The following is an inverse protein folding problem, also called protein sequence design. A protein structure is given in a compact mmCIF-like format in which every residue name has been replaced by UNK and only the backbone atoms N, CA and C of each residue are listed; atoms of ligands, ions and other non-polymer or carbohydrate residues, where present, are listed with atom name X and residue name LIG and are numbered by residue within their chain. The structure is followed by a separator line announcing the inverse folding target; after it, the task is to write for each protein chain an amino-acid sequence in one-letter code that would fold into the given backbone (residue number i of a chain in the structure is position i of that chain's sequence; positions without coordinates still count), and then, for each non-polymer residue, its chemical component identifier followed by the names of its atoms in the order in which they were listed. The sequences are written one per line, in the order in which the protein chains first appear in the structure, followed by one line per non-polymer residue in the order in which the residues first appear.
data_IF_046528898817
#
_entry.id   IF_046528898817
#
_cell.length_a   1.000
_cell.length_b   1.000
_cell.length_c   1.000
_cell.angle_alpha   90.00
_cell.angle_beta   90.00
_cell.angle_gamma   90.00
#
_symmetry.space_group_name_H-M   'P 1'
#
loop_
_entity.id
_entity.type
_entity.pdbx_description
1 polymer ?
#
# COMPACT_ATOMS: atom_id res chain seq x y z
N UNK A 1 -11.61 -12.00 -3.23
CA UNK A 1 -10.75 -12.70 -3.47
C UNK A 1 -10.47 -14.02 -2.62
N UNK A 2 -11.36 -14.91 -2.98
CA UNK A 2 -10.43 -16.19 -1.73
C UNK A 2 -9.06 -16.99 -2.84
N UNK A 3 -8.07 -16.50 -2.37
CA UNK A 3 -7.03 -16.96 -2.57
C UNK A 3 -6.76 -18.09 -2.42
N UNK A 4 -6.98 -19.56 -2.49
CA UNK A 4 -6.38 -20.71 -1.75
C UNK A 4 -4.57 -20.64 -1.35
N UNK A 5 -4.56 -21.04 -0.62
CA UNK A 5 -2.61 -21.59 -0.39
C UNK A 5 -2.40 -22.10 -1.38
N UNK A 6 -2.56 -23.06 -2.37
CA UNK A 6 -2.44 -23.60 -3.66
C UNK A 6 -2.15 -22.57 -4.69
N UNK A 7 -3.39 -21.62 -4.38
CA UNK A 7 -3.30 -20.77 -5.69
C UNK A 7 -2.17 -19.64 -5.53
N UNK A 8 -1.78 -19.06 -4.36
CA UNK A 8 -0.86 -18.03 -3.63
C UNK A 8 0.54 -18.78 -3.86
N UNK A 9 1.01 -20.04 -3.74
CA UNK A 9 2.13 -21.07 -4.08
C UNK A 9 2.22 -21.21 -5.53
N UNK A 10 1.06 -21.18 -6.47
CA UNK A 10 1.49 -21.15 -7.53
C UNK A 10 1.57 -19.33 -8.14
N UNK A 11 1.12 -18.53 -7.65
CA UNK A 11 1.55 -17.39 -8.37
C UNK A 11 2.95 -16.59 -7.63
N UNK A 12 3.46 -16.80 -6.51
CA UNK A 12 4.56 -16.75 -5.92
C UNK A 12 5.52 -17.70 -6.41
N UNK A 13 5.87 -18.87 -7.48
CA UNK A 13 6.16 -20.22 -8.25
C UNK A 13 6.53 -19.49 -9.39
N UNK A 14 5.58 -18.48 -10.09
CA UNK A 14 6.12 -17.96 -11.05
C UNK A 14 6.26 -16.56 -11.62
N UNK A 15 6.77 -15.62 -10.15
CA UNK A 15 7.99 -14.87 -10.43
C UNK A 15 8.37 -14.47 -9.19
N UNK A 16 9.30 -13.34 -9.60
CA UNK A 16 9.94 -13.17 -7.94
C UNK A 16 8.92 -11.97 -7.26
N UNK A 17 7.92 -12.30 -6.67
CA UNK A 17 6.89 -11.66 -6.02
C UNK A 17 7.38 -11.27 -4.30
N UNK A 18 7.63 -10.41 -4.14
CA UNK A 18 7.74 -10.05 -2.69
C UNK A 18 6.78 -10.13 -1.36
N UNK A 19 5.39 -9.61 -2.57
CA UNK A 19 4.24 -9.36 -1.55
C UNK A 19 2.89 -9.74 -2.20
N UNK A 20 1.90 -9.52 -1.63
CA UNK A 20 0.65 -9.67 -2.09
C UNK A 20 -0.26 -8.36 -1.81
N UNK A 21 -1.11 -7.90 -3.19
CA UNK A 21 -2.27 -6.86 -2.64
C UNK A 21 -3.49 -7.52 -2.67
N UNK A 22 -4.35 -7.19 -1.87
CA UNK A 22 -5.54 -7.40 -1.71
C UNK A 22 -6.53 -5.69 -1.69
N UNK A 23 -7.93 -5.82 -2.67
CA UNK A 23 -8.40 -5.03 -2.48
C UNK A 23 -9.99 -4.64 -1.83
N UNK A 24 -9.98 -3.97 -1.16
CA UNK A 24 -11.76 -3.74 -0.62
C UNK A 24 -12.19 -2.52 -1.25
N UNK A 25 -11.42 -1.47 -2.06
CA UNK A 25 -12.11 -0.58 -2.54
C UNK A 25 -13.07 -0.73 -3.72
N UNK A 26 -12.66 -1.74 -4.31
CA UNK A 26 -13.41 -2.00 -5.56
C UNK A 26 -13.51 -3.49 -5.70
N UNK A 27 -13.11 -3.87 -4.98
CA UNK A 27 -13.39 -5.43 -4.66
C UNK A 27 -14.77 -6.03 -3.26
N UNK A 28 -15.30 -6.84 -3.51
CA UNK A 28 -16.32 -7.93 -2.48
C UNK A 28 -15.13 -7.95 -1.25
N UNK A 29 -14.89 -7.15 -0.24
CA UNK A 29 -14.88 -7.30 0.79
C UNK A 29 -15.45 -7.32 1.98
N UNK A 30 -14.68 -8.73 2.76
CA UNK A 30 -15.38 -8.91 4.26
C UNK A 30 -14.16 -9.30 5.35
N UNK A 31 -14.42 -8.93 6.65
CA UNK A 31 -13.39 -9.24 7.42
C UNK A 31 -12.63 -10.40 7.63
N UNK A 32 -13.86 -11.46 7.51
CA UNK A 32 -13.67 -12.93 7.49
C UNK A 32 -12.88 -13.26 5.77
N UNK A 33 -13.32 -12.88 4.89
CA UNK A 33 -12.12 -13.34 3.92
C UNK A 33 -11.19 -12.23 4.01
N UNK A 34 -10.54 -11.59 4.75
CA UNK A 34 -9.45 -10.73 4.80
C UNK A 34 -8.67 -11.86 5.60
N UNK A 35 -9.48 -12.18 6.83
CA UNK A 35 -8.32 -13.29 7.93
C UNK A 35 -8.07 -14.50 6.85
N UNK A 36 -9.30 -14.78 6.48
CA UNK A 36 -8.76 -16.30 5.39
C UNK A 36 -7.72 -16.21 4.37
N UNK A 37 -7.38 -14.65 3.71
CA UNK A 37 -6.81 -14.71 2.61
C UNK A 37 -5.20 -14.54 3.34
N UNK A 38 -5.44 -13.76 4.55
CA UNK A 38 -3.97 -13.31 5.48
C UNK A 38 -3.53 -14.48 6.11
N UNK A 39 -4.13 -15.65 6.67
CA UNK A 39 -3.91 -16.63 6.74
C UNK A 39 -3.10 -17.80 6.00
N UNK A 40 -3.95 -17.94 4.93
CA UNK A 40 -3.27 -18.46 3.46
C UNK A 40 -1.98 -18.02 2.95
N UNK A 41 -2.06 -16.63 3.21
CA UNK A 41 -0.62 -15.94 2.47
C UNK A 41 0.46 -16.35 3.74
N UNK A 42 0.37 -16.24 4.85
CA UNK A 42 0.96 -16.33 6.07
C UNK A 42 1.67 -18.05 5.97
N UNK A 43 0.97 -19.08 5.78
CA UNK A 43 1.13 -20.23 5.70
C UNK A 43 2.30 -20.50 4.53
N UNK A 44 2.23 -19.45 3.59
CA UNK A 44 3.43 -19.21 2.21
C UNK A 44 4.45 -18.00 2.95
N UNK A 45 4.41 -17.76 3.83
CA UNK A 45 5.20 -16.47 4.41
C UNK A 45 5.61 -15.67 3.31
N UNK A 46 4.10 -15.04 3.05
CA UNK A 46 4.18 -13.68 1.69
C UNK A 46 3.68 -12.90 2.79
N UNK A 47 4.32 -11.26 2.77
CA UNK A 47 3.26 -10.62 2.95
C UNK A 47 2.09 -9.28 2.30
N UNK A 48 1.11 -9.71 3.15
CA UNK A 48 0.05 -8.77 2.54
C UNK A 48 -0.39 -7.36 2.57
N UNK A 49 -0.09 -6.79 1.68
CA UNK A 49 -0.78 -4.76 1.56
C UNK A 49 -2.17 -4.75 1.41
N UNK A 50 -3.11 -4.41 1.91
CA UNK A 50 -4.69 -4.23 1.81
C UNK A 50 -4.80 -3.06 1.63
N UNK A 51 -6.18 -2.77 0.20
CA UNK A 51 -6.10 -1.45 -0.12
C UNK A 51 -7.57 -1.06 0.85
N UNK A 52 -7.79 -0.36 1.48
CA UNK A 52 -8.83 0.01 2.56
C UNK A 52 -10.18 1.05 1.78
N UNK A 53 -11.21 0.71 2.18
CA UNK A 53 -12.48 1.09 1.24
C UNK A 53 -12.36 2.63 0.82
N UNK A 54 -11.56 3.20 1.35
CA UNK A 54 -11.71 5.10 1.05
C UNK A 54 -10.81 5.38 1.97
N UNK A 55 -10.51 7.03 1.74
CA UNK A 55 -9.30 7.60 3.17
C UNK A 55 -10.00 8.10 4.25
N UNK A 56 -11.16 7.91 4.10
CA UNK A 56 -12.09 8.37 5.50
C UNK A 56 -11.99 6.75 6.22
N UNK A 57 -11.58 5.98 5.83
CA UNK A 57 -11.45 4.85 7.43
C UNK A 57 -9.79 4.40 7.68
N UNK A 58 -8.89 5.78 7.29
CA UNK A 58 -7.57 5.79 7.92
C UNK A 58 -7.65 5.93 8.91
N UNK A 59 -8.57 6.36 10.12
CA UNK A 59 -8.79 6.07 11.59
C UNK A 59 -8.63 4.75 12.23
N UNK A 60 -9.70 3.89 10.93
CA UNK A 60 -9.56 2.42 11.38
C UNK A 60 -8.64 1.33 11.16
N UNK A 61 -7.24 1.87 10.38
CA UNK A 61 -6.15 1.16 9.95
C UNK A 61 -5.59 0.61 11.10
N UNK A 62 -5.55 0.42 12.44
CA UNK A 62 -5.09 -0.33 13.61
C UNK A 62 -6.19 -1.58 13.73
N UNK A 63 -7.67 -1.35 13.35
CA UNK A 63 -8.41 -2.73 13.51
C UNK A 63 -8.39 -3.41 12.23
N UNK A 64 -7.57 -2.64 11.15
CA UNK A 64 -7.64 -3.62 10.14
C UNK A 64 -6.45 -4.46 9.84
N UNK A 65 -5.77 -4.10 10.30
CA UNK A 65 -4.33 -4.50 10.71
C UNK A 65 -4.56 -5.55 11.84
N UNK A 66 -5.27 -5.43 12.68
CA UNK A 66 -5.89 -6.81 13.79
C UNK A 66 -6.75 -7.89 12.86
N UNK A 67 -6.64 -7.61 11.67
CA UNK A 67 -7.13 -8.59 10.82
C UNK A 67 -6.11 -9.83 9.74
N UNK A 68 -5.01 -9.20 10.11
CA UNK A 68 -4.11 -10.03 9.78
C UNK A 68 -3.04 -9.53 8.43
N UNK A 69 -3.60 -8.40 7.67
CA UNK A 69 -2.74 -7.66 6.65
C UNK A 69 -1.40 -7.12 7.32
N UNK A 70 0.05 -7.17 6.57
CA UNK A 70 1.12 -6.56 6.75
C UNK A 70 1.62 -5.36 6.67
N UNK A 71 0.74 -4.96 5.53
CA UNK A 71 0.58 -3.44 5.20
C UNK A 71 -0.40 -3.41 4.81
N UNK A 72 -0.56 -1.33 4.61
CA UNK A 72 -1.94 -0.87 4.45
C UNK A 72 -1.36 0.13 3.12
N UNK A 73 -3.09 -0.17 1.89
CA UNK A 73 -2.74 0.83 1.28
C UNK A 73 -4.18 1.76 1.82
N UNK A 74 -4.13 3.14 1.88
CA UNK A 74 -5.22 4.30 1.74
C UNK A 74 -5.32 4.79 0.68
N UNK A 75 -6.07 4.48 -0.04
CA UNK A 75 -6.57 5.51 -1.86
C UNK A 75 -6.69 6.76 -1.33
N UNK A 76 -6.99 7.39 -2.22
CA UNK A 76 -7.90 8.71 -2.69
C UNK A 76 -7.11 9.49 -1.57
N UNK A 77 -6.43 9.72 -1.40
CA UNK A 77 -5.07 10.35 -0.36
C UNK A 77 -4.42 11.90 -1.23
N UNK A 78 -5.74 13.02 -0.69
CA UNK A 78 -5.73 14.31 -1.11
C UNK A 78 -5.03 14.81 -0.30
N UNK A 79 -4.83 14.82 1.08
CA UNK A 79 -3.99 16.07 1.92
C UNK A 79 -3.22 15.40 2.73
N UNK A 80 -1.74 15.94 3.76
CA UNK A 80 -1.36 15.66 4.38
C UNK A 80 -1.87 15.27 5.67
N UNK A 81 -3.33 15.73 6.52
CA UNK A 81 -3.92 15.43 7.11
C UNK A 81 -4.36 13.75 7.06
N UNK A 82 -4.56 13.32 6.38
CA UNK A 82 -5.27 11.98 5.78
C UNK A 82 -3.53 11.42 5.58
N UNK A 83 -2.51 11.54 5.40
CA UNK A 83 -1.07 10.81 5.56
C UNK A 83 -1.04 11.09 6.96
N UNK A 84 -1.07 12.28 7.98
CA UNK A 84 -1.39 11.89 8.99
C UNK A 84 -1.93 10.85 9.98
N UNK A 85 -2.81 10.90 9.43
CA UNK A 85 -4.19 10.20 10.71
C UNK A 85 -3.61 8.65 10.07
N UNK A 86 -3.40 8.18 8.67
CA UNK A 86 -2.90 7.34 8.28
C UNK A 86 -1.74 6.64 9.36
N UNK A 87 -0.46 7.46 9.24
CA UNK A 87 0.36 7.20 10.25
C UNK A 87 0.17 6.76 11.24
N UNK A 88 -0.71 7.81 12.05
CA UNK A 88 -0.83 7.66 13.77
C UNK A 88 -1.85 6.39 14.29
N UNK A 89 -2.87 5.89 13.24
CA UNK A 89 -3.31 4.95 13.21
C UNK A 89 -2.83 3.58 13.09
N UNK A 90 -1.80 3.28 12.25
CA UNK A 90 -0.66 2.43 11.60
C UNK A 90 0.54 2.01 12.58
N UNK A 91 0.68 2.57 13.53
CA UNK A 91 2.02 2.74 14.22
C UNK A 91 1.56 2.19 15.68
N UNK A 92 2.54 1.94 16.31
CA UNK A 92 1.56 2.00 17.80
C UNK A 92 2.45 3.09 18.75
N UNK A 93 2.23 3.48 20.14
CA UNK A 93 2.26 4.57 20.53
C UNK A 93 3.56 5.31 21.24
N UNK A 94 4.79 4.80 20.86
CA UNK A 94 6.25 4.56 20.73
C UNK A 94 6.06 5.64 19.54
N UNK A 95 5.45 5.08 18.08
CA UNK A 95 5.77 6.45 16.95
C UNK A 95 3.89 6.41 16.92
N UNK A 96 2.87 5.99 16.80
CA UNK A 96 1.59 6.64 16.58
C UNK A 96 0.90 6.42 17.50
N UNK A 97 -0.61 5.93 17.87
CA UNK A 97 -1.38 6.06 18.08
C UNK A 97 -2.68 4.62 18.32
N UNK A 98 -2.22 4.10 17.30
CA UNK A 98 -2.44 2.34 17.20
C UNK A 98 -2.67 1.61 18.20
N UNK A 99 -4.15 1.51 18.54
CA UNK A 99 -4.51 0.51 19.70
C UNK A 99 -4.25 -1.23 19.40
N UNK A 100 -4.24 -1.71 21.18
CA UNK A 100 -3.70 -3.11 21.20
C UNK A 100 -4.56 -4.16 20.93
N UNK A 101 -4.62 -5.20 20.14
CA UNK A 101 -6.12 -5.94 20.04
C UNK A 101 -5.70 -6.95 18.84
N UNK A 102 -6.87 -7.96 18.20
CA UNK A 102 -6.62 -8.53 17.37
C UNK A 102 -5.39 -9.83 17.53
N UNK A 103 -6.19 -11.29 17.36
CA UNK A 103 -5.73 -12.08 17.26
C UNK A 103 -4.62 -12.80 16.25
N UNK A 104 -5.32 -12.50 15.28
CA UNK A 104 -4.84 -12.29 13.50
C UNK A 104 -3.93 -11.77 13.28
N UNK A 105 -3.13 -10.53 13.91
CA UNK A 105 -2.50 -9.72 13.66
C UNK A 105 -1.25 -10.13 13.13
N UNK A 106 -0.49 -9.81 12.29
CA UNK A 106 0.80 -10.30 11.53
C UNK A 106 1.70 -11.11 12.74
N UNK A 107 2.53 -12.03 12.09
CA UNK A 107 3.25 -12.32 13.61
C UNK A 107 3.48 -12.58 14.80
N UNK A 108 1.87 -12.22 14.85
CA UNK A 108 2.01 -12.37 16.85
C UNK A 108 2.54 -13.28 17.28
N UNK A 109 2.29 -14.60 16.77
CA UNK A 109 2.99 -15.70 17.45
C UNK A 109 4.86 -15.84 17.95
N UNK A 110 5.21 -15.23 16.87
CA UNK A 110 6.43 -14.90 16.98
C UNK A 110 7.07 -14.12 17.80
N UNK A 111 6.13 -12.78 18.43
CA UNK A 111 6.42 -11.75 19.17
C UNK A 111 5.13 -11.79 20.54
N UNK A 112 5.49 -12.95 21.16
CA UNK A 112 4.11 -13.06 22.04
C UNK A 112 3.92 -11.91 23.22
N UNK A 113 5.42 -10.89 23.90
CA UNK A 113 4.97 -9.53 24.55
C UNK A 113 4.48 -8.64 23.79
N UNK A 114 3.77 -7.83 24.22
CA UNK A 114 2.99 -6.49 23.44
C UNK A 114 3.91 -5.15 23.26
N UNK A 115 4.92 -4.86 24.17
CA UNK A 115 6.30 -4.21 24.10
C UNK A 115 6.67 -4.36 22.73
N UNK A 116 7.48 -5.57 22.91
CA UNK A 116 8.44 -6.45 21.55
C UNK A 116 7.39 -6.08 20.40
N UNK A 117 6.45 -6.72 20.71
CA UNK A 117 5.32 -6.90 19.26
C UNK A 117 5.33 -5.11 18.75
N UNK A 118 5.07 -4.09 19.43
CA UNK A 118 5.10 -2.63 18.96
C UNK A 118 6.18 -2.51 17.99
N UNK A 119 7.27 -2.78 19.26
CA UNK A 119 8.72 -2.02 18.60
C UNK A 119 9.16 -3.06 17.09
N UNK A 120 8.78 -3.94 17.40
CA UNK A 120 9.12 -4.80 15.63
C UNK A 120 7.86 -4.57 14.99
N UNK A 121 6.82 -4.07 15.01
CA UNK A 121 5.55 -3.54 13.92
C UNK A 121 6.15 -2.42 13.66
N UNK A 122 6.82 -1.46 14.49
CA UNK A 122 7.17 0.02 13.95
C UNK A 122 7.88 -0.16 12.79
N UNK A 123 9.12 -1.31 12.61
CA UNK A 123 9.96 -1.51 12.02
C UNK A 123 9.66 -2.20 10.31
N UNK A 124 8.53 -2.96 11.10
CA UNK A 124 7.88 -3.93 10.02
C UNK A 124 6.92 -3.37 9.08
N UNK A 125 5.99 -3.09 9.37
CA UNK A 125 4.77 -2.74 8.57
C UNK A 125 5.14 -1.37 7.40
N UNK A 126 4.09 -1.92 7.01
CA UNK A 126 4.31 -0.94 5.33
C UNK A 126 3.11 -0.20 5.22
N UNK A 127 3.17 1.38 5.47
CA UNK A 127 2.05 2.01 5.01
C UNK A 127 2.13 2.85 3.45
N UNK A 128 1.18 2.32 2.70
CA UNK A 128 1.13 2.87 1.46
C UNK A 128 -0.01 4.16 1.44
N UNK A 129 0.61 4.93 0.91
CA UNK A 129 -0.39 6.15 0.42
C UNK A 129 -0.69 6.44 -1.21
N UNK A 130 -1.89 6.09 -1.83
CA UNK A 130 -1.79 6.36 -3.08
C UNK A 130 -2.63 7.30 -3.28
N UNK A 131 -2.22 8.35 -4.37
CA UNK A 131 -1.85 9.38 -5.31
C UNK A 131 -2.38 8.96 -6.53
N UNK A 132 -4.11 9.46 -6.97
CA UNK A 132 -4.84 9.25 -7.86
C UNK A 132 -5.69 10.55 -8.41
N UNK A 133 -5.06 11.73 -7.60
CA UNK A 133 -4.96 12.79 -9.12
C UNK A 133 -4.14 13.79 -9.49
N UNK A 134 -4.02 14.61 -10.06
CA UNK A 134 -3.14 15.53 -10.49
C UNK A 134 -2.66 16.37 -9.22
N UNK A 135 -3.83 16.99 -8.50
CA UNK A 135 -3.62 17.80 -6.67
C UNK A 135 -2.51 16.71 -6.24
N UNK A 136 -2.78 15.28 -5.81
CA UNK A 136 -2.42 14.36 -5.32
C UNK A 136 -0.74 14.35 -5.81
N UNK A 137 -0.58 14.03 -7.01
CA UNK A 137 0.61 13.58 -8.03
C UNK A 137 1.74 15.37 -7.58
N UNK A 138 0.98 16.44 -7.89
CA UNK A 138 2.12 17.94 -7.32
C UNK A 138 2.65 18.37 -5.92
N UNK A 139 1.48 17.38 -5.16
CA UNK A 139 1.97 17.59 -3.60
C UNK A 139 2.32 16.32 -3.08
N UNK A 140 2.80 15.49 -3.84
CA UNK A 140 2.98 14.43 -3.03
C UNK A 140 4.52 14.23 -2.18
N UNK A 141 5.20 15.08 -1.90
CA UNK A 141 6.05 15.21 -0.84
C UNK A 141 5.54 15.80 0.63
N UNK A 142 4.21 16.50 0.61
CA UNK A 142 3.51 16.02 1.68
C UNK A 142 2.90 14.89 2.45
N UNK A 143 2.89 13.71 1.47
CA UNK A 143 2.70 12.40 1.71
C UNK A 143 3.93 11.85 2.10
N UNK A 144 4.94 12.36 1.58
CA UNK A 144 6.48 11.02 2.04
C UNK A 144 6.76 12.01 3.31
N UNK A 145 6.48 11.29 4.22
CA UNK A 145 6.77 12.16 5.60
C UNK A 145 7.08 10.48 5.86
N UNK A 146 8.07 10.67 7.41
CA UNK A 146 8.27 9.60 8.03
C UNK A 146 7.73 8.27 8.49
N UNK A 147 7.92 7.11 7.86
CA UNK A 147 6.91 5.93 8.41
C UNK A 147 5.87 5.75 7.28
N UNK A 148 5.91 6.56 6.22
CA UNK A 148 4.94 6.56 5.24
C UNK A 148 6.27 5.77 4.09
N UNK A 149 5.80 4.75 3.86
CA UNK A 149 7.52 3.93 2.93
C UNK A 149 7.25 4.13 1.92
N UNK A 150 5.54 4.17 0.87
CA UNK A 150 5.05 4.09 -0.16
C UNK A 150 4.28 4.61 -0.78
N UNK A 151 4.47 6.13 -1.72
CA UNK A 151 3.21 6.17 -2.17
C UNK A 151 3.17 5.37 -3.85
N UNK A 152 2.05 4.87 -4.08
CA UNK A 152 1.30 4.51 -4.97
C UNK A 152 0.50 4.97 -5.76
N UNK A 153 0.50 4.24 -7.00
CA UNK A 153 0.26 5.14 -8.26
C UNK A 153 -1.94 4.46 -8.72
N UNK A 154 -2.89 5.15 -8.41
CA UNK A 154 -3.72 5.24 -9.07
C UNK A 154 -4.34 6.21 -10.76
N UNK A 155 -3.91 4.70 -11.52
CA UNK A 155 -3.33 5.00 -13.00
C UNK A 155 -4.88 5.31 -13.80
N UNK A 156 -5.64 4.57 -13.06
CA UNK A 156 -7.20 4.70 -13.87
C UNK A 156 -8.01 6.12 -13.62
N UNK A 157 -7.72 6.52 -12.13
CA UNK A 157 -8.62 7.61 -11.41
C UNK A 157 -7.86 8.59 -11.66
N UNK A 158 -6.02 8.79 -11.87
CA UNK A 158 -5.41 9.38 -11.80
C UNK A 158 -5.97 10.32 -13.93
N UNK A 159 -6.40 9.09 -14.62
CA UNK A 159 -6.85 9.58 -15.78
C UNK A 159 -7.48 10.15 -15.91
N UNK A 160 -8.51 9.82 -15.48
CA UNK A 160 -9.71 10.18 -15.34
C UNK A 160 -9.67 12.09 -14.87
N UNK A 161 -8.80 11.95 -13.56
CA UNK A 161 -8.42 13.64 -13.30
C UNK A 161 -7.98 14.45 -13.91
N UNK A 162 -6.99 13.55 -15.14
CA UNK A 162 -6.53 14.62 -16.08
C UNK A 162 -7.11 14.94 -17.29
N UNK A 163 -8.02 13.72 -17.79
CA UNK A 163 -9.04 14.16 -18.67
C UNK A 163 -10.13 15.24 -18.13
N UNK A 164 -10.37 15.24 -16.66
CA UNK A 164 -11.20 16.30 -16.36
C UNK A 164 -10.70 17.90 -16.18
N UNK A 165 -8.62 17.68 -16.50
CA UNK A 165 -8.24 19.16 -16.26
C UNK A 165 -7.45 19.30 -17.36
N UNK A 166 -7.57 19.19 -18.91
CA UNK A 166 -7.49 19.52 -19.60
C UNK A 166 -5.95 20.28 -20.13
N UNK A 167 -6.07 21.61 -19.50
CA UNK A 167 -5.25 22.94 -19.31
C UNK A 167 -3.71 22.51 -18.38
N UNK A 168 -4.45 21.06 -17.52
CA UNK A 168 -3.06 20.64 -16.56
C UNK A 168 -1.47 20.30 -16.93
N UNK A 169 -0.53 21.13 -17.09
CA UNK A 169 0.88 20.39 -17.67
C UNK A 169 1.38 19.23 -17.54
N UNK A 170 0.75 18.28 -17.00
CA UNK A 170 1.37 16.83 -16.20
C UNK A 170 -0.27 16.11 -17.20
N UNK A 171 0.74 15.47 -18.58
CA UNK A 171 -0.23 14.95 -19.60
C UNK A 171 -0.53 13.61 -19.55
N UNK A 172 0.37 13.25 -19.34
CA UNK A 172 1.22 11.73 -19.44
C UNK A 172 1.05 10.98 -17.78
N UNK A 173 0.90 9.94 -17.69
CA UNK A 173 1.89 9.02 -16.68
C UNK A 173 3.23 9.30 -16.36
N UNK A 174 3.70 8.95 -17.85
CA UNK A 174 5.42 9.74 -17.52
C UNK A 174 5.81 10.83 -16.82
N UNK A 175 4.56 11.85 -17.45
CA UNK A 175 5.02 13.80 -16.67
C UNK A 175 4.68 13.37 -15.33
N UNK A 176 3.84 12.72 -15.17
CA UNK A 176 3.36 12.32 -13.28
C UNK A 176 4.35 12.19 -13.12
N UNK A 177 4.80 10.96 -12.95
CA UNK A 177 5.75 9.86 -12.61
C UNK A 177 7.65 10.76 -12.56
N UNK A 178 7.75 11.33 -13.52
CA UNK A 178 8.79 12.37 -13.43
C UNK A 178 8.83 13.05 -12.61
N UNK A 179 7.70 13.93 -12.50
CA UNK A 179 6.92 14.96 -11.36
C UNK A 179 7.48 14.36 -10.28
N UNK A 180 6.86 13.27 -9.65
CA UNK A 180 7.11 12.92 -8.46
C UNK A 180 8.19 12.53 -8.64
N UNK A 181 9.02 11.67 -9.10
CA UNK A 181 10.53 10.59 -8.58
C UNK A 181 11.37 12.82 -8.42
N UNK A 182 11.04 13.48 -8.75
CA UNK A 182 11.93 14.52 -8.65
C UNK A 182 11.59 15.06 -7.18
N UNK A 183 10.00 15.29 -6.99
CA UNK A 183 9.61 15.54 -5.46
C UNK A 183 9.82 14.57 -4.23
N UNK A 184 10.28 13.65 -4.58
CA UNK A 184 10.85 12.60 -3.97
C UNK A 184 12.42 12.48 -3.73
N UNK A 185 12.92 13.25 -4.61
CA UNK A 185 14.59 12.76 -4.68
C UNK A 185 15.00 13.90 -2.73
N UNK A 186 15.80 12.32 -2.44
CA UNK A 186 16.17 12.58 -0.74
C UNK A 186 15.42 12.27 0.54
N UNK A 187 13.89 11.62 -0.37
CA UNK A 187 13.11 10.77 0.59
C UNK A 187 13.58 9.47 1.01
N UNK A 188 13.50 8.77 1.74
CA UNK A 188 13.14 7.25 2.04
C UNK A 188 12.13 6.71 1.34
N UNK A 189 11.10 7.32 1.04
CA UNK A 189 9.19 6.70 0.49
C UNK A 189 9.93 6.63 -0.96
N UNK A 190 9.16 5.42 -1.15
CA UNK A 190 8.92 4.47 -2.16
C UNK A 190 7.67 5.16 -3.24
N UNK A 191 8.23 5.14 -4.59
CA UNK A 191 7.08 5.11 -5.73
C UNK A 191 6.71 3.32 -5.93
N UNK A 192 5.51 3.19 -5.49
CA UNK A 192 5.12 1.89 -6.50
C UNK A 192 3.91 2.65 -7.40
N UNK A 193 4.15 1.60 -8.94
CA UNK A 193 3.69 1.98 -10.15
C UNK A 193 3.08 0.42 -10.02
N UNK A 194 1.85 0.71 -10.56
CA UNK A 194 0.20 -0.55 -10.69
C UNK A 194 0.41 -0.37 -12.39
N UNK A 195 1.63 -1.26 -12.94
CA UNK A 195 2.05 -1.92 -13.87
C UNK A 195 0.86 -3.20 -14.52
N UNK A 196 0.50 -3.05 -15.25
CA UNK A 196 -0.90 -4.46 -15.72
C UNK A 196 0.32 -5.17 -17.10
N UNK A 197 1.50 -4.60 -17.43
CA UNK A 197 1.88 -5.51 -18.73
C UNK A 197 3.59 -5.51 -18.14
N UNK A 198 3.96 -6.97 -18.32
CA UNK A 198 5.28 -6.86 -17.32
C UNK A 198 6.23 -6.48 -18.38
N UNK A 199 5.74 -6.12 -19.56
CA UNK A 199 6.81 -5.41 -20.36
C UNK A 199 7.36 -4.11 -20.54
N UNK A 200 6.15 -3.56 -19.76
CA UNK A 200 7.06 -2.09 -19.12
C UNK A 200 7.17 -2.04 -17.64
N UNK A 201 7.51 -2.90 -17.11
CA UNK A 201 8.66 -3.12 -15.76
C UNK A 201 9.88 -2.32 -16.00
N UNK A 202 11.01 -2.71 -16.45
CA UNK A 202 11.90 -1.62 -16.96
C UNK A 202 12.01 -0.49 -17.42
N UNK A 203 10.63 0.60 -18.22
CA UNK A 203 10.32 1.67 -18.46
C UNK A 203 10.18 2.18 -16.93
N UNK A 204 9.56 1.49 -15.88
CA UNK A 204 9.05 2.23 -14.97
C UNK A 204 10.18 2.33 -13.64
N UNK A 205 11.34 1.10 -13.57
CA UNK A 205 12.36 0.87 -12.93
C UNK A 205 13.22 1.83 -13.32
N UNK A 206 13.56 2.06 -14.84
CA UNK A 206 14.19 3.40 -15.58
C UNK A 206 14.03 4.75 -14.95
N UNK A 207 12.82 5.08 -14.65
CA UNK A 207 12.01 6.63 -14.28
C UNK A 207 12.24 6.58 -12.90
N UNK A 208 12.89 5.60 -12.06
CA UNK A 208 13.06 5.44 -10.72
C UNK A 208 11.50 5.02 -9.82
N UNK A 209 11.02 4.25 -9.95
CA UNK A 209 9.88 3.56 -9.56
C UNK A 209 10.63 2.23 -8.97
N UNK A 210 10.72 2.08 -7.37
CA UNK A 210 11.31 1.16 -6.69
C UNK A 210 10.18 -0.01 -6.57
N UNK A 211 8.80 -0.14 -6.47
CA UNK A 211 7.73 -0.91 -5.99
C UNK A 211 7.01 -0.94 -7.56
N UNK A 212 6.88 -2.23 -7.95
CA UNK A 212 5.93 -2.96 -9.37
C UNK A 212 5.19 -3.90 -8.25
N UNK A 213 3.51 -2.86 -8.46
CA UNK A 213 2.23 -3.92 -8.50
C UNK A 213 1.98 -4.60 -9.78
N UNK A 214 2.14 -5.72 -9.80
CA UNK A 214 1.47 -7.02 -11.15
C UNK A 214 0.41 -7.47 -10.89
N UNK A 215 -0.44 -7.59 -11.73
CA UNK A 215 -1.26 -9.01 -12.26
C UNK A 215 -0.44 -10.18 -12.52
N UNK A 216 -0.64 -11.27 -11.61
CA UNK A 216 0.14 -12.51 -11.58
C UNK A 216 -0.32 -12.76 -12.94
N UNK A 217 0.82 -13.84 -13.42
CA UNK A 217 0.60 -13.91 -14.58
C UNK A 217 -0.15 -15.44 -14.96
N UNK A 218 -0.08 -16.26 -13.80
CA UNK A 218 -0.72 -17.16 -13.70
C UNK A 218 -2.42 -16.92 -13.06
#
# INVERSE_FOLDING_TARGET
MTATKSRIEDIMGSSDYTFLSTDSQHGPFSEQLLIEFCDAAAQVGVPVVFRIKHTFHSYLVGNILDLGPSGIEVPQTETAETAQEALDYFYYPQVGKRSWGGAARANVNDHPDRLEYADYWNDFGVLWLQMESLSAVTRAKTFAKPGVVCLSWGPADLSFNREANPEHPLKTDDDCIRHVVKLLEGSETKLCIRSYEPELRNKYLDMGATVLLERPSV
#
